data_IF_591014387332
#
_entry.id   IF_591014387332
#
_cell.length_a   1.000
_cell.length_b   1.000
_cell.length_c   1.000
_cell.angle_alpha   90.00
_cell.angle_beta   90.00
_cell.angle_gamma   90.00
#
_symmetry.space_group_name_H-M   'P 1'
#
loop_
_entity.id
_entity.type
_entity.pdbx_description
1 polymer ?
#
# COMPACT_ATOMS: atom_id res chain seq x y z
N UNK A 1 -2.77 32.22 29.76
CA UNK A 1 -3.90 32.10 28.98
C UNK A 1 -4.38 30.84 28.66
N UNK A 2 -5.25 31.04 29.98
CA UNK A 2 -6.24 29.55 29.49
C UNK A 2 -6.79 29.49 28.43
N UNK A 3 -6.79 28.18 27.82
CA UNK A 3 -7.40 28.19 26.39
C UNK A 3 -9.47 27.71 26.65
N UNK A 4 -9.82 28.75 26.90
CA UNK A 4 -11.70 29.07 26.84
C UNK A 4 -11.74 27.61 26.61
N UNK A 5 -12.46 26.14 26.93
CA UNK A 5 -12.53 25.27 26.25
C UNK A 5 -14.38 25.30 26.19
N UNK A 6 -14.81 26.20 24.56
CA UNK A 6 -16.60 26.32 24.32
C UNK A 6 -16.26 24.93 24.07
N UNK A 7 -17.74 24.21 24.99
CA UNK A 7 -18.02 23.48 24.98
C UNK A 7 -19.07 22.93 23.92
N UNK A 8 -18.89 21.74 23.05
CA UNK A 8 -19.68 21.39 22.10
C UNK A 8 -20.85 21.87 22.15
N UNK A 9 -20.98 22.78 20.90
CA UNK A 9 -22.99 23.27 20.79
C UNK A 9 -23.54 22.14 20.51
N UNK A 10 -24.69 21.51 21.47
CA UNK A 10 -25.51 20.93 21.03
C UNK A 10 -26.54 21.11 20.66
N UNK A 11 -27.12 20.45 19.09
CA UNK A 11 -28.50 20.65 18.72
C UNK A 11 -29.88 19.64 18.71
N UNK A 12 -31.05 20.26 19.12
CA UNK A 12 -31.70 18.98 18.58
C UNK A 12 -31.65 18.22 17.20
N UNK A 13 -31.49 17.20 17.23
CA UNK A 13 -31.69 16.35 15.70
C UNK A 13 -32.83 15.73 15.64
N UNK A 14 -33.76 16.48 14.83
CA UNK A 14 -35.11 15.81 14.22
C UNK A 14 -35.79 15.11 15.51
N UNK A 15 -35.70 15.55 16.85
CA UNK A 15 -36.86 15.05 18.12
C UNK A 15 -35.81 13.54 18.55
N UNK A 16 -34.87 13.54 17.96
CA UNK A 16 -34.24 11.97 18.43
C UNK A 16 -33.09 12.45 20.17
N UNK A 17 -32.98 13.71 20.17
CA UNK A 17 -32.01 13.88 21.18
C UNK A 17 -30.92 15.16 20.75
N UNK A 18 -29.99 15.44 22.04
CA UNK A 18 -29.08 16.96 21.93
C UNK A 18 -27.65 15.95 21.27
N UNK A 19 -27.40 16.37 19.70
CA UNK A 19 -26.43 15.71 19.04
C UNK A 19 -24.98 17.13 18.77
N UNK A 20 -23.85 17.04 18.67
CA UNK A 20 -23.13 18.11 18.36
C UNK A 20 -23.28 18.47 17.41
N UNK A 21 -23.41 19.79 17.08
CA UNK A 21 -23.51 20.58 15.80
C UNK A 21 -22.99 19.95 14.57
N UNK A 22 -21.63 19.75 14.74
CA UNK A 22 -20.92 19.14 13.84
C UNK A 22 -20.92 18.21 12.94
N UNK A 23 -21.79 17.11 14.03
CA UNK A 23 -22.47 16.03 13.20
C UNK A 23 -23.85 16.20 12.92
N UNK A 24 -24.31 17.24 12.89
CA UNK A 24 -25.96 17.63 11.86
C UNK A 24 -26.12 17.40 10.62
N UNK A 25 -24.81 18.14 9.82
CA UNK A 25 -24.78 17.99 8.03
C UNK A 25 -24.80 16.76 7.92
N UNK A 26 -23.87 15.95 8.47
CA UNK A 26 -23.63 14.91 8.20
C UNK A 26 -24.73 13.64 8.22
N UNK A 27 -25.39 13.35 9.39
CA UNK A 27 -26.86 12.93 9.79
C UNK A 27 -27.77 13.49 8.96
N UNK A 28 -27.74 14.74 8.51
CA UNK A 28 -29.14 14.79 7.75
C UNK A 28 -28.75 14.20 6.50
N UNK A 29 -27.31 14.12 5.87
CA UNK A 29 -27.21 13.75 4.32
C UNK A 29 -27.53 12.45 4.23
N UNK A 30 -26.99 11.84 5.58
CA UNK A 30 -27.08 10.14 5.62
C UNK A 30 -28.93 9.53 5.89
N UNK A 31 -29.35 10.54 6.63
CA UNK A 31 -30.69 9.97 6.92
C UNK A 31 -31.61 10.01 5.74
N UNK A 32 -31.18 11.36 5.16
CA UNK A 32 -31.84 11.56 3.55
C UNK A 32 -31.73 10.57 2.87
N UNK A 33 -30.47 9.77 2.40
CA UNK A 33 -30.43 8.63 1.59
C UNK A 33 -30.55 7.13 2.17
N UNK A 34 -30.34 7.08 2.99
CA UNK A 34 -31.19 5.59 4.19
C UNK A 34 -31.90 6.35 5.54
N UNK A 35 -33.53 6.18 5.11
CA UNK A 35 -34.40 6.68 5.75
C UNK A 35 -34.55 5.38 6.87
N UNK A 36 -34.21 4.55 6.58
CA UNK A 36 -34.53 3.01 7.78
C UNK A 36 -33.77 3.69 9.23
N UNK A 37 -32.59 4.42 8.88
CA UNK A 37 -31.83 5.21 9.98
C UNK A 37 -32.63 5.43 11.27
N UNK A 38 -33.62 6.51 10.81
CA UNK A 38 -34.12 7.07 11.61
C UNK A 38 -35.80 5.95 11.79
N UNK A 39 -36.20 5.58 11.17
CA UNK A 39 -37.59 4.51 11.39
C UNK A 39 -37.21 3.42 12.37
N UNK A 40 -35.64 2.54 12.52
CA UNK A 40 -34.91 2.02 13.46
C UNK A 40 -35.23 2.27 14.74
N UNK A 41 -35.31 3.89 14.97
CA UNK A 41 -35.41 4.40 16.36
C UNK A 41 -36.60 4.93 16.72
N UNK A 42 -37.11 4.77 15.80
CA UNK A 42 -38.97 5.54 16.16
C UNK A 42 -39.27 4.82 18.03
N UNK A 43 -38.90 3.56 17.81
CA UNK A 43 -39.61 3.50 19.16
C UNK A 43 -38.86 3.02 20.00
N UNK A 44 -37.49 3.54 20.20
CA UNK A 44 -36.61 3.64 21.18
C UNK A 44 -36.79 4.82 22.12
N UNK A 45 -36.23 5.20 23.49
CA UNK A 45 -36.29 6.38 23.88
C UNK A 45 -34.91 7.06 23.68
N UNK A 46 -35.60 8.20 23.89
CA UNK A 46 -34.79 9.33 23.68
C UNK A 46 -33.38 9.10 23.49
N UNK A 47 -33.09 8.60 25.07
CA UNK A 47 -31.40 8.90 25.20
C UNK A 47 -30.63 7.68 24.46
N UNK A 48 -31.38 6.22 23.98
CA UNK A 48 -31.09 5.38 23.54
C UNK A 48 -30.36 5.62 21.83
N UNK A 49 -31.57 6.62 21.04
CA UNK A 49 -31.42 7.09 19.92
C UNK A 49 -30.66 8.37 20.19
N UNK A 50 -30.41 9.03 21.24
CA UNK A 50 -29.18 10.27 20.84
C UNK A 50 -27.37 9.48 21.06
N UNK A 51 -27.68 8.23 21.70
CA UNK A 51 -26.09 7.75 22.01
C UNK A 51 -25.83 6.78 20.04
N UNK A 52 -27.47 6.73 19.68
CA UNK A 52 -26.75 5.78 18.11
C UNK A 52 -26.56 6.93 17.63
N UNK A 53 -27.10 8.05 17.46
CA UNK A 53 -26.69 9.34 16.31
C UNK A 53 -25.56 9.93 16.66
N UNK A 54 -25.27 9.83 18.32
CA UNK A 54 -23.79 10.38 17.88
C UNK A 54 -22.78 9.19 18.10
N UNK A 55 -22.62 8.04 18.13
CA UNK A 55 -21.76 6.98 17.89
C UNK A 55 -21.92 7.19 16.27
N UNK A 56 -23.12 7.65 15.25
CA UNK A 56 -23.10 7.45 13.72
C UNK A 56 -22.30 8.79 13.55
N UNK A 57 -22.73 9.98 14.37
CA UNK A 57 -22.11 11.17 13.95
C UNK A 57 -20.70 11.49 14.20
N UNK A 58 -19.88 10.67 14.80
CA UNK A 58 -18.40 10.26 15.48
C UNK A 58 -18.03 9.80 14.08
N UNK A 59 -18.25 8.52 13.63
CA UNK A 59 -17.90 8.00 12.44
C UNK A 59 -17.71 8.54 11.25
N UNK A 60 -19.22 8.88 11.01
CA UNK A 60 -18.77 9.72 9.72
C UNK A 60 -18.41 11.21 9.71
N UNK A 61 -17.86 12.32 11.12
CA UNK A 61 -16.92 12.83 11.05
C UNK A 61 -15.40 12.61 10.83
N UNK A 62 -15.10 11.29 11.67
CA UNK A 62 -13.92 10.94 11.70
C UNK A 62 -13.54 10.79 10.13
N UNK A 63 -14.42 10.06 9.43
CA UNK A 63 -14.20 9.17 8.21
C UNK A 63 -14.52 10.24 7.27
N UNK A 64 -14.92 11.56 7.26
CA UNK A 64 -14.60 12.67 6.51
C UNK A 64 -13.87 14.24 6.78
N UNK A 65 -13.08 13.41 8.00
CA UNK A 65 -11.89 14.88 8.51
C UNK A 65 -10.44 14.37 8.61
N UNK A 66 -10.43 12.55 9.05
CA UNK A 66 -9.26 12.09 8.97
C UNK A 66 -8.63 12.10 7.21
N UNK A 67 -7.34 12.82 7.25
CA UNK A 67 -7.11 12.62 6.16
C UNK A 67 -5.94 11.44 5.81
N UNK A 68 -5.29 10.41 5.02
CA UNK A 68 -4.40 9.54 4.98
C UNK A 68 -3.24 9.62 6.05
N UNK A 69 -2.54 10.88 6.23
CA UNK A 69 -1.71 10.87 7.04
C UNK A 69 -2.51 10.48 8.54
N UNK A 70 -3.14 10.74 8.49
CA UNK A 70 -3.97 10.54 10.28
C UNK A 70 -3.90 9.70 10.36
N UNK A 71 -4.58 8.77 9.32
CA UNK A 71 -5.00 7.60 9.15
C UNK A 71 -3.48 6.72 9.56
N UNK A 72 -2.29 6.74 9.85
CA UNK A 72 -0.67 6.27 9.27
C UNK A 72 -0.84 5.87 11.17
N UNK A 73 -1.54 6.18 12.23
CA UNK A 73 -1.73 6.45 13.31
C UNK A 73 -2.52 5.46 13.95
N UNK A 74 -1.77 4.71 14.68
CA UNK A 74 -2.52 3.53 15.04
C UNK A 74 -3.38 3.56 16.29
N UNK A 75 -3.04 4.45 17.10
CA UNK A 75 -4.35 5.56 18.17
C UNK A 75 -5.26 5.99 16.88
N UNK A 76 -5.30 5.95 16.23
CA UNK A 76 -6.45 7.11 15.29
C UNK A 76 -7.51 5.55 14.47
N UNK A 77 -6.56 4.18 14.52
CA UNK A 77 -7.39 3.07 13.71
C UNK A 77 -7.93 2.29 14.86
N UNK A 78 -7.30 2.57 16.41
CA UNK A 78 -7.80 1.86 17.11
C UNK A 78 -9.05 2.66 18.16
N UNK A 79 -9.18 3.72 17.77
CA UNK A 79 -9.90 5.14 17.98
C UNK A 79 -11.14 4.42 16.89
N UNK A 80 -10.95 4.58 15.97
CA UNK A 80 -12.07 4.34 14.92
C UNK A 80 -12.63 2.77 14.89
N UNK A 81 -11.87 1.74 15.48
CA UNK A 81 -12.53 0.53 15.81
C UNK A 81 -12.97 0.33 17.31
N UNK A 82 -13.39 1.12 17.93
CA UNK A 82 -13.75 1.07 19.36
C UNK A 82 -14.81 2.37 19.36
N UNK A 83 -14.97 2.95 18.09
CA UNK A 83 -16.45 3.58 17.53
C UNK A 83 -17.34 2.80 16.74
N UNK A 84 -16.76 2.02 15.90
CA UNK A 84 -17.29 1.11 14.75
C UNK A 84 -17.82 -0.24 15.73
N UNK A 85 -17.37 -0.98 16.83
CA UNK A 85 -17.95 -1.42 18.10
C UNK A 85 -18.97 -0.68 18.38
N UNK A 86 -18.73 -0.31 19.03
CA UNK A 86 -20.01 0.93 19.45
C UNK A 86 -21.17 0.78 18.98
N UNK A 87 -21.18 1.50 17.54
CA UNK A 87 -22.05 2.00 16.54
C UNK A 87 -22.96 0.08 16.48
N UNK A 88 -22.02 -0.84 16.01
CA UNK A 88 -23.19 -1.81 15.34
C UNK A 88 -23.85 -2.28 16.49
N UNK A 89 -23.69 -2.27 18.14
CA UNK A 89 -24.74 -2.40 19.17
C UNK A 89 -26.22 -2.07 18.74
N UNK A 90 -26.00 -0.83 17.87
CA UNK A 90 -27.54 0.60 18.25
C UNK A 90 -28.47 -0.16 16.82
N UNK A 91 -28.36 -1.51 15.81
CA UNK A 91 -28.65 -2.28 15.00
C UNK A 91 -29.33 -1.12 13.76
N UNK A 92 -28.40 -0.23 13.41
CA UNK A 92 -28.59 0.22 12.18
C UNK A 92 -28.13 -0.84 10.51
N UNK A 93 -28.44 -0.46 9.94
CA UNK A 93 -28.30 -1.16 8.80
C UNK A 93 -27.21 -0.33 8.53
N UNK A 94 -25.89 -0.88 8.60
CA UNK A 94 -24.48 -0.57 8.38
C UNK A 94 -23.88 -0.63 6.25
N UNK A 95 -24.47 -1.44 5.92
CA UNK A 95 -23.69 -2.14 4.96
C UNK A 95 -23.05 -0.78 3.72
N UNK A 96 -24.12 0.08 3.79
CA UNK A 96 -23.38 1.12 3.18
C UNK A 96 -22.09 1.79 3.93
N UNK A 97 -21.83 1.78 5.50
CA UNK A 97 -21.01 2.57 5.82
C UNK A 97 -19.83 1.26 6.01
N UNK A 98 -19.77 0.41 6.30
CA UNK A 98 -18.86 -1.00 6.33
C UNK A 98 -17.52 -0.28 5.62
N UNK A 99 -17.67 -0.84 4.58
CA UNK A 99 -17.00 -0.96 3.14
C UNK A 99 -16.12 0.50 3.67
N UNK A 100 -16.27 1.84 3.54
CA UNK A 100 -15.73 3.01 3.98
C UNK A 100 -14.74 2.75 5.11
N UNK A 101 -15.47 2.05 6.97
CA UNK A 101 -15.25 1.93 7.62
C UNK A 101 -13.56 1.25 7.41
N UNK A 102 -13.69 -0.53 6.78
CA UNK A 102 -12.97 -1.53 6.34
C UNK A 102 -11.71 -0.89 5.52
N UNK A 103 -12.15 -0.08 4.66
CA UNK A 103 -10.90 0.84 4.04
C UNK A 103 -9.64 1.92 4.89
N UNK A 104 -10.67 2.40 5.62
CA UNK A 104 -10.21 3.46 6.81
C UNK A 104 -9.15 2.60 7.60
N UNK A 105 -9.58 1.39 8.36
CA UNK A 105 -8.67 0.78 8.99
C UNK A 105 -7.44 0.11 8.48
N UNK A 106 -8.10 -0.15 6.60
CA UNK A 106 -7.31 -1.49 6.22
C UNK A 106 -5.89 -0.18 5.78
N UNK A 107 -5.69 1.36 5.48
CA UNK A 107 -4.97 2.11 4.95
C UNK A 107 -3.85 2.28 5.19
N UNK A 108 -3.45 1.83 6.48
CA UNK A 108 -2.25 1.66 6.79
C UNK A 108 -1.12 0.52 6.09
N UNK A 109 -2.12 -0.67 6.22
CA UNK A 109 -1.24 -1.76 5.28
C UNK A 109 -1.55 -1.49 3.65
N UNK A 110 -2.52 -0.59 3.00
CA UNK A 110 -2.16 -0.52 1.71
C UNK A 110 -1.06 0.55 1.34
N UNK A 111 -1.06 1.37 1.84
CA UNK A 111 0.25 2.35 1.57
C UNK A 111 1.51 1.96 1.66
N UNK A 112 1.64 1.06 2.79
CA UNK A 112 2.65 -0.01 3.01
C UNK A 112 3.11 -1.12 1.89
N UNK A 113 2.49 -1.27 2.16
CA UNK A 113 2.05 -2.53 0.05
C UNK A 113 2.56 -1.77 -0.61
N UNK A 114 1.93 -0.55 -1.30
CA UNK A 114 2.44 0.01 -2.11
C UNK A 114 4.05 0.56 -2.07
N UNK A 115 4.21 1.43 -0.91
CA UNK A 115 5.82 1.52 -1.06
C UNK A 115 6.60 0.32 -1.54
N UNK A 116 6.36 -0.90 -1.24
CA UNK A 116 7.20 -1.98 -1.34
C UNK A 116 7.14 -2.25 -2.74
N UNK A 117 5.86 -2.31 -3.21
CA UNK A 117 5.56 -2.66 -4.50
C UNK A 117 6.44 -1.52 -5.32
N UNK A 118 6.05 -0.27 -5.00
CA UNK A 118 7.44 0.69 -5.74
C UNK A 118 8.93 0.73 -5.69
N UNK A 119 9.13 0.24 -4.56
CA UNK A 119 10.51 -0.52 -4.67
C UNK A 119 10.92 -1.99 -5.13
N UNK A 120 9.86 -2.59 -5.26
CA UNK A 120 9.97 -3.68 -5.78
C UNK A 120 10.55 -3.61 -7.51
N UNK A 121 9.86 -2.58 -8.09
CA UNK A 121 9.33 -2.68 -9.56
C UNK A 121 10.91 -1.93 -9.80
N UNK A 122 11.13 -0.50 -8.86
CA UNK A 122 12.94 0.41 -9.32
C UNK A 122 13.74 -0.91 -9.50
N UNK A 123 13.43 -2.24 -8.52
CA UNK A 123 14.76 -3.47 -8.41
C UNK A 123 14.32 -3.83 -9.73
N UNK A 124 13.48 -4.43 -10.17
CA UNK A 124 13.19 -5.18 -11.16
C UNK A 124 13.87 -4.43 -12.22
N UNK A 125 13.58 -3.53 -12.67
CA UNK A 125 13.86 -2.36 -13.64
C UNK A 125 15.62 -2.33 -13.92
N UNK A 126 15.96 -2.41 -12.55
CA UNK A 126 17.93 -2.26 -12.25
C UNK A 126 18.59 -3.49 -12.72
N UNK A 127 17.41 -4.65 -12.35
CA UNK A 127 17.84 -5.70 -12.90
C UNK A 127 17.55 -6.16 -14.12
N UNK A 128 16.78 -5.58 -14.77
CA UNK A 128 16.31 -5.82 -16.12
C UNK A 128 17.78 -4.86 -17.08
N UNK A 129 17.74 -3.65 -16.45
CA UNK A 129 19.13 -2.90 -17.03
C UNK A 129 20.64 -3.80 -17.01
N UNK A 130 20.86 -4.06 -16.10
CA UNK A 130 22.26 -5.11 -15.80
C UNK A 130 22.07 -6.36 -16.45
N UNK A 131 20.89 -7.30 -16.84
CA UNK A 131 21.12 -8.49 -17.55
C UNK A 131 21.15 -7.85 -19.05
N UNK A 132 20.54 -6.64 -19.72
CA UNK A 132 20.65 -5.84 -20.87
C UNK A 132 22.15 -5.88 -21.10
N UNK A 133 23.24 -5.24 -19.99
CA UNK A 133 24.39 -4.93 -20.16
C UNK A 133 25.67 -6.25 -19.76
N UNK A 134 25.03 -7.37 -19.27
CA UNK A 134 25.78 -8.51 -19.25
C UNK A 134 25.44 -9.57 -20.58
N UNK A 135 24.87 -9.26 -20.98
CA UNK A 135 23.84 -9.71 -22.55
C UNK A 135 25.20 -9.56 -23.68
N UNK A 136 25.10 -7.82 -23.44
CA UNK A 136 26.03 -7.51 -24.22
C UNK A 136 27.56 -7.44 -24.06
N UNK A 137 28.15 -7.64 -23.32
CA UNK A 137 29.50 -8.00 -22.84
C UNK A 137 29.78 -9.63 -22.80
N UNK A 138 29.04 -10.44 -22.53
CA UNK A 138 29.24 -12.03 -23.52
C UNK A 138 28.74 -11.75 -24.71
N UNK A 139 28.10 -11.49 -25.75
CA UNK A 139 27.97 -11.14 -26.82
C UNK A 139 29.90 -10.93 -27.57
N UNK A 140 30.04 -9.43 -26.58
CA UNK A 140 31.50 -9.06 -27.41
C UNK A 140 32.48 -10.56 -26.80
N UNK A 141 32.78 -11.32 -25.78
CA UNK A 141 33.27 -12.19 -24.74
C UNK A 141 32.95 -13.59 -26.41
N UNK A 142 32.29 -13.32 -26.67
CA UNK A 142 31.64 -14.57 -27.55
C UNK A 142 32.89 -14.27 -29.04
N UNK A 143 32.95 -12.81 -29.35
CA UNK A 143 33.05 -12.78 -30.76
C UNK A 143 35.07 -12.78 -30.67
N UNK A 144 35.41 -12.17 -29.31
CA UNK A 144 37.05 -12.16 -28.99
C UNK A 144 37.01 -14.00 -29.13
N UNK A 145 36.43 -14.28 -28.46
CA UNK A 145 37.20 -15.90 -28.73
C UNK A 145 36.86 -16.59 -29.53
N UNK A 146 35.89 -16.17 -30.29
CA UNK A 146 35.84 -16.90 -31.60
C UNK A 146 37.08 -16.23 -32.87
N UNK A 147 37.87 -15.36 -32.40
CA UNK A 147 38.31 -14.42 -33.05
C UNK A 147 39.79 -15.23 -32.53
N UNK A 148 40.51 -15.10 -30.98
CA UNK A 148 41.09 -16.31 -30.69
C UNK A 148 41.65 -17.89 -31.10
N UNK A 149 40.32 -18.15 -31.12
CA UNK A 149 40.89 -19.59 -31.90
C UNK A 149 40.76 -19.45 -33.27
N UNK A 150 40.41 -18.70 -34.67
CA UNK A 150 40.92 -18.79 -35.99
C UNK A 150 42.51 -18.24 -35.52
N UNK A 151 43.06 -17.33 -34.71
CA UNK A 151 44.39 -17.11 -34.55
C UNK A 151 45.26 -18.72 -34.07
N UNK A 152 44.62 -18.72 -33.12
CA UNK A 152 44.99 -20.22 -32.38
C UNK A 152 45.28 -21.32 -33.64
N UNK A 153 44.56 -21.51 -34.68
CA UNK A 153 44.19 -22.77 -35.95
C UNK A 153 45.91 -22.03 -36.92
N UNK A 154 45.57 -20.93 -36.92
CA UNK A 154 46.84 -20.56 -38.26
C UNK A 154 48.08 -20.61 -37.56
N UNK A 155 48.24 -20.29 -36.38
CA UNK A 155 49.48 -20.38 -35.64
C UNK A 155 49.91 -21.73 -35.94
N UNK A 156 49.24 -22.74 -35.46
CA UNK A 156 49.56 -23.97 -35.64
C UNK A 156 49.40 -24.41 -36.57
N UNK A 157 48.87 -24.37 -38.01
CA UNK A 157 48.90 -24.58 -39.28
C UNK A 157 50.70 -24.18 -39.83
N UNK A 158 50.92 -22.44 -39.19
CA UNK A 158 52.53 -22.69 -39.56
C UNK A 158 53.26 -22.81 -38.82
N UNK A 159 53.11 -23.82 -37.99
CA UNK A 159 54.23 -24.40 -36.63
C UNK A 159 54.73 -25.72 -37.20
N UNK A 160 55.49 -26.13 -37.83
CA UNK A 160 56.62 -27.23 -37.63
C UNK A 160 57.23 -27.58 -37.10
N UNK A 161 56.90 -28.27 -36.43
CA UNK A 161 57.47 -28.68 -34.87
C UNK A 161 58.80 -29.66 -35.48
N UNK A 162 60.18 -29.01 -35.39
CA UNK A 162 61.52 -29.45 -35.56
C UNK A 162 61.58 -30.41 -34.35
N UNK A 163 62.27 -31.62 -34.68
CA UNK A 163 62.51 -32.37 -33.57
C UNK A 163 63.70 -32.45 -33.30
N UNK A 164 64.63 -31.76 -32.52
CA UNK A 164 65.43 -31.01 -32.02
C UNK A 164 66.39 -32.12 -31.82
N UNK A 165 65.87 -33.21 -31.19
CA UNK A 165 66.60 -34.37 -30.63
C UNK A 165 66.95 -35.22 -32.14
N UNK A 166 66.46 -35.02 -33.41
CA UNK A 166 67.09 -35.69 -34.49
C UNK A 166 68.81 -36.17 -34.63
N UNK A 167 69.05 -37.28 -33.94
CA UNK A 167 70.91 -37.37 -33.87
C UNK A 167 71.44 -37.44 -35.38
N UNK A 168 71.92 -36.17 -35.45
CA UNK A 168 73.10 -35.81 -36.43
C UNK A 168 73.76 -36.92 -36.89
N UNK A 169 73.22 -38.18 -37.38
CA UNK A 169 74.55 -38.80 -38.25
C UNK A 169 75.83 -38.42 -38.67
N UNK A 170 76.77 -37.66 -37.89
CA UNK A 170 78.47 -37.84 -38.37
C UNK A 170 78.57 -39.15 -38.64
N UNK A 171 78.60 -39.44 -39.99
CA UNK A 171 79.53 -40.18 -40.87
C UNK A 171 80.83 -40.11 -40.39
N UNK A 172 81.44 -40.89 -39.73
CA UNK A 172 82.96 -41.49 -39.39
C UNK A 172 83.60 -41.91 -40.78
N UNK A 173 84.99 -40.93 -41.28
CA UNK A 173 85.56 -42.14 -41.98
C UNK A 173 85.86 -43.35 -41.96
#
# INVERSE_FOLDING_TARGET
>A
MQAERAFPELIDFKGVGKIEKVFVPLLEEVCSKHPSLLECQQKRSRRFSEWAFTALGRILHFLKTKKVKDMMNDEACDHLQILWDELETFKFDLTWLEPHVQSALGMKSHLEKAMQLKKLKENVNALEMETRRLKAKLAAAEIDLEIARRDLVQAQEGFEERDTDAILGYGRP
#
